data_IF_249595664246
#
_entry.id   IF_249595664246
#
_cell.length_a   1.000
_cell.length_b   1.000
_cell.length_c   1.000
_cell.angle_alpha   90.00
_cell.angle_beta   90.00
_cell.angle_gamma   90.00
#
_symmetry.space_group_name_H-M   'P 1'
#
loop_
_entity.id
_entity.type
_entity.pdbx_description
1 polymer ?
#
# COMPACT_ATOMS: atom_id res chain seq x y z
N UNK A 1 -17.64 12.59 25.62
CA UNK A 1 -17.87 12.06 24.50
C UNK A 1 -16.81 11.27 24.03
N UNK A 2 -17.09 9.26 23.79
CA UNK A 2 -15.61 8.59 23.95
C UNK A 2 -15.88 8.93 22.29
N UNK A 3 -14.60 8.73 22.07
CA UNK A 3 -13.94 7.92 20.43
C UNK A 3 -13.79 6.80 20.49
N UNK A 4 -14.76 6.33 19.66
CA UNK A 4 -14.75 4.82 19.12
C UNK A 4 -13.81 4.80 18.56
N UNK A 5 -12.50 4.11 18.76
CA UNK A 5 -11.10 4.25 18.07
C UNK A 5 -11.46 2.39 17.21
N UNK A 6 -11.21 1.86 16.31
CA UNK A 6 -11.16 0.49 15.68
C UNK A 6 -10.01 0.16 15.06
N UNK A 7 -9.92 -0.78 16.21
CA UNK A 7 -8.77 -1.35 15.83
C UNK A 7 -8.56 -2.69 14.62
N UNK A 8 -7.31 -2.96 13.80
CA UNK A 8 -7.17 -3.62 12.81
C UNK A 8 -7.81 -4.93 12.87
N UNK A 9 -7.73 -5.31 14.46
CA UNK A 9 -7.92 -6.74 14.70
C UNK A 9 -9.02 -7.40 15.02
N UNK A 10 -9.91 -6.07 14.69
CA UNK A 10 -11.81 -6.79 15.00
C UNK A 10 -12.12 -6.02 16.20
N UNK A 11 -11.51 -5.21 16.77
CA UNK A 11 -11.95 -5.04 17.97
C UNK A 11 -12.55 -3.60 18.00
N UNK A 12 -13.36 -3.23 18.48
CA UNK A 12 -14.17 -1.69 18.91
C UNK A 12 -13.44 -1.28 20.25
N UNK A 13 -12.28 -0.37 20.74
CA UNK A 13 -11.88 0.25 21.84
C UNK A 13 -12.44 1.54 21.96
N UNK A 14 -13.22 1.68 23.11
CA UNK A 14 -13.94 2.47 23.53
C UNK A 14 -12.96 3.60 25.02
N UNK A 15 -12.52 4.60 24.53
CA UNK A 15 -11.35 5.47 25.51
C UNK A 15 -13.01 6.20 26.36
N UNK A 16 -13.00 5.36 27.54
CA UNK A 16 -13.27 6.16 28.68
C UNK A 16 -12.89 6.23 29.63
N UNK A 17 -12.26 7.75 30.17
CA UNK A 17 -11.47 8.18 31.22
C UNK A 17 -10.53 7.29 31.37
N UNK A 18 -9.37 7.73 30.57
CA UNK A 18 -7.91 7.03 30.51
C UNK A 18 -7.91 5.65 30.57
N UNK A 19 -8.92 4.40 30.07
CA UNK A 19 -9.30 3.53 30.19
C UNK A 19 -9.50 2.98 28.65
N UNK A 20 -8.47 2.22 27.98
CA UNK A 20 -9.04 1.01 26.85
C UNK A 20 -10.12 0.24 26.99
N UNK A 21 -11.55 0.02 26.67
CA UNK A 21 -12.12 -1.07 27.32
C UNK A 21 -12.30 -1.67 25.48
N UNK A 22 -12.02 -2.36 25.44
CA UNK A 22 -12.44 -3.51 23.91
C UNK A 22 -13.84 -4.26 24.27
N UNK A 23 -14.76 -3.34 23.45
CA UNK A 23 -15.80 -4.56 22.99
C UNK A 23 -15.66 -5.06 21.75
N UNK A 24 -16.70 -6.33 21.79
CA UNK A 24 -16.92 -7.30 20.73
C UNK A 24 -17.88 -6.54 19.67
N UNK A 25 -18.35 -5.88 19.01
CA UNK A 25 -19.35 -5.41 18.19
C UNK A 25 -19.17 -6.61 17.01
N UNK A 26 -18.06 -7.48 16.87
CA UNK A 26 -19.02 -8.24 15.29
C UNK A 26 -19.37 -9.61 15.54
N UNK A 27 -20.11 -9.70 14.70
CA UNK A 27 -20.91 -10.99 14.92
C UNK A 27 -19.85 -12.54 14.89
N UNK A 28 -20.52 -12.72 16.11
CA UNK A 28 -19.58 -14.15 16.51
C UNK A 28 -19.28 -15.37 15.32
N UNK A 29 -19.80 -15.13 14.43
CA UNK A 29 -18.96 -15.93 13.01
C UNK A 29 -18.18 -15.54 12.75
N UNK A 30 -17.60 -14.38 12.38
CA UNK A 30 -17.08 -12.79 11.83
C UNK A 30 -15.75 -13.66 12.97
N UNK A 31 -15.73 -13.09 14.25
CA UNK A 31 -14.32 -13.33 15.19
C UNK A 31 -14.25 -14.53 15.14
N UNK A 32 -14.76 -15.89 14.79
CA UNK A 32 -14.31 -17.25 14.63
C UNK A 32 -13.77 -17.36 13.74
N UNK A 33 -14.06 -16.68 12.38
CA UNK A 33 -13.82 -16.91 11.17
C UNK A 33 -12.23 -16.37 10.41
N UNK A 34 -12.07 -14.82 11.43
CA UNK A 34 -11.20 -14.27 11.28
C UNK A 34 -10.14 -14.79 12.55
N UNK A 35 -10.32 -15.52 13.25
CA UNK A 35 -9.35 -16.20 14.12
C UNK A 35 -8.28 -17.51 13.38
N UNK A 36 -9.57 -18.09 12.56
CA UNK A 36 -9.86 -19.63 11.66
C UNK A 36 -8.47 -18.64 10.47
N UNK A 37 -8.44 -17.76 10.06
CA UNK A 37 -7.53 -17.47 9.34
C UNK A 37 -6.04 -17.90 8.97
N UNK A 38 -5.50 -17.85 9.99
CA UNK A 38 -4.82 -18.76 10.09
C UNK A 38 -4.24 -20.22 9.70
N UNK A 39 -5.27 -20.35 9.69
CA UNK A 39 -5.45 -22.62 9.19
C UNK A 39 -5.95 -22.78 8.37
N UNK A 40 -6.27 -21.44 7.03
CA UNK A 40 -7.32 -21.99 6.22
C UNK A 40 -8.48 -21.48 6.17
N UNK A 41 -8.87 -20.53 5.34
CA UNK A 41 -10.18 -20.26 4.96
C UNK A 41 -10.75 -21.39 3.58
N UNK A 42 -12.21 -21.67 3.82
CA UNK A 42 -13.09 -21.94 2.26
C UNK A 42 -13.20 -20.56 1.62
N UNK A 43 -13.57 -20.50 0.69
CA UNK A 43 -13.72 -19.80 -0.29
C UNK A 43 -15.16 -18.54 0.11
N UNK A 44 -16.30 -19.81 0.70
CA UNK A 44 -17.56 -19.08 1.62
C UNK A 44 -17.10 -18.23 2.38
N UNK A 45 -16.21 -19.06 3.44
CA UNK A 45 -15.51 -18.36 4.64
C UNK A 45 -14.66 -16.86 4.30
N UNK A 46 -14.08 -17.16 3.30
CA UNK A 46 -13.20 -15.96 2.79
C UNK A 46 -14.04 -14.77 2.10
N UNK A 47 -15.47 -15.07 1.43
CA UNK A 47 -16.08 -14.46 0.49
C UNK A 47 -17.38 -13.61 1.83
N UNK A 48 -17.49 -14.73 3.05
CA UNK A 48 -18.32 -13.63 4.32
C UNK A 48 -17.47 -12.59 4.44
N UNK A 49 -15.91 -13.47 5.25
CA UNK A 49 -15.25 -12.19 5.55
C UNK A 49 -14.79 -11.01 4.25
N UNK A 50 -14.52 -11.11 3.08
CA UNK A 50 -14.66 -9.40 2.65
C UNK A 50 -15.60 -8.75 2.93
N UNK A 51 -17.36 -9.23 2.25
CA UNK A 51 -18.24 -8.58 2.46
C UNK A 51 -18.68 -8.32 3.42
N UNK A 52 -18.06 -8.68 4.76
CA UNK A 52 -18.86 -8.05 6.15
C UNK A 52 -17.64 -7.07 6.27
N UNK A 53 -15.64 -6.81 5.88
CA UNK A 53 -15.13 -6.17 6.17
C UNK A 53 -15.76 -4.62 4.99
N UNK A 54 -15.90 -5.19 4.20
CA UNK A 54 -16.14 -4.28 2.74
C UNK A 54 -17.22 -3.52 3.54
N UNK A 55 -18.78 -3.95 3.93
CA UNK A 55 -19.67 -3.80 4.07
C UNK A 55 -19.43 -2.30 5.31
N UNK A 56 -18.33 -2.71 6.47
CA UNK A 56 -18.03 -2.73 8.04
C UNK A 56 -17.52 -0.89 7.30
N UNK A 57 -16.62 -0.79 6.21
CA UNK A 57 -15.66 0.25 6.10
C UNK A 57 -16.29 1.14 5.29
N UNK A 58 -16.87 0.70 3.67
CA UNK A 58 -17.21 1.82 3.21
C UNK A 58 -18.47 1.90 3.07
N UNK A 59 -19.38 0.96 4.05
CA UNK A 59 -20.40 1.19 4.06
C UNK A 59 -21.81 1.05 3.53
N UNK A 60 -21.84 0.27 2.34
CA UNK A 60 -22.40 -0.77 1.40
C UNK A 60 -21.99 -2.10 1.18
N UNK A 61 -23.27 -2.79 0.89
CA UNK A 61 -23.48 -4.16 0.52
C UNK A 61 -22.01 -4.08 -0.88
N UNK A 62 -21.00 -5.37 -0.33
CA UNK A 62 -20.06 -6.02 -1.91
C UNK A 62 -20.83 -6.75 -2.90
N UNK A 63 -20.45 -6.11 -3.97
CA UNK A 63 -21.31 -7.10 -5.13
C UNK A 63 -20.49 -7.73 -5.76
N UNK A 64 -19.81 -9.01 -5.49
CA UNK A 64 -18.82 -9.87 -6.27
C UNK A 64 -19.58 -10.06 -7.72
N UNK A 65 -20.61 -10.51 -7.82
CA UNK A 65 -21.36 -11.42 -8.90
C UNK A 65 -21.10 -10.12 -10.17
N UNK A 66 -21.44 -8.56 -10.24
CA UNK A 66 -21.21 -7.84 -11.01
C UNK A 66 -20.97 -6.18 -10.20
N UNK A 67 -19.40 -6.38 -9.70
CA UNK A 67 -18.73 -4.99 -9.21
C UNK A 67 -19.02 -3.94 -10.69
N UNK A 68 -19.20 -2.63 -9.83
CA UNK A 68 -19.41 -1.26 -10.67
C UNK A 68 -18.89 -0.72 -10.16
N UNK A 69 -18.14 -0.40 -8.62
CA UNK A 69 -17.18 0.40 -8.39
C UNK A 69 -15.99 0.15 -8.09
N UNK A 70 -14.80 1.32 -7.89
CA UNK A 70 -13.61 0.79 -7.99
C UNK A 70 -13.16 -0.07 -6.72
N UNK A 71 -13.55 -0.23 -5.26
CA UNK A 71 -13.63 -0.61 -4.42
C UNK A 71 -14.65 -2.03 -4.87
N UNK A 72 -15.50 -2.19 -5.04
CA UNK A 72 -15.66 -3.49 -5.51
C UNK A 72 -15.13 -4.38 -6.49
N UNK A 73 -14.47 -3.47 -7.58
CA UNK A 73 -13.69 -4.45 -8.58
C UNK A 73 -12.77 -4.44 -8.18
N UNK A 74 -11.61 -4.27 -6.87
CA UNK A 74 -10.89 -4.46 -6.11
C UNK A 74 -10.74 -5.68 -5.22
N UNK A 75 -11.86 -5.91 -4.26
CA UNK A 75 -12.34 -6.90 -3.80
C UNK A 75 -12.55 -8.12 -4.58
N UNK A 76 -13.10 -8.46 -5.75
CA UNK A 76 -13.24 -8.93 -6.98
C UNK A 76 -11.55 -9.92 -7.51
N UNK A 77 -10.64 -8.74 -7.51
CA UNK A 77 -9.35 -8.89 -7.81
C UNK A 77 -8.86 -9.90 -6.56
N UNK A 78 -8.78 -9.59 -5.46
CA UNK A 78 -8.40 -10.29 -4.71
C UNK A 78 -9.34 -11.50 -3.96
N UNK A 79 -10.52 -11.47 -5.09
CA UNK A 79 -10.97 -13.00 -4.20
C UNK A 79 -11.28 -14.07 -5.29
N UNK A 80 -10.89 -12.84 -7.13
CA UNK A 80 -10.61 -14.09 -8.10
C UNK A 80 -9.62 -14.49 -8.67
N UNK A 81 -8.91 -13.37 -8.74
CA UNK A 81 -7.68 -13.01 -10.26
C UNK A 81 -6.41 -13.09 -8.76
N UNK A 82 -5.48 -14.38 -9.60
CA UNK A 82 -4.62 -14.91 -8.75
C UNK A 82 -3.54 -14.85 -9.49
N UNK A 83 -2.87 -14.23 -9.87
CA UNK A 83 -1.38 -14.34 -10.78
C UNK A 83 -0.18 -14.27 -10.13
N UNK A 84 0.46 -15.27 -10.58
CA UNK A 84 1.65 -15.39 -9.66
C UNK A 84 2.45 -14.24 -10.03
N UNK A 85 2.60 -13.49 -10.72
CA UNK A 85 3.13 -12.27 -11.32
C UNK A 85 3.18 -11.10 -10.33
N UNK A 86 1.82 -11.49 -9.67
CA UNK A 86 1.34 -10.30 -8.58
C UNK A 86 2.27 -10.69 -7.22
N UNK A 87 2.89 -11.47 -6.88
CA UNK A 87 3.12 -12.02 -5.48
C UNK A 87 4.87 -11.65 -5.79
N UNK A 88 5.61 -11.99 -7.24
CA UNK A 88 7.06 -10.88 -6.89
C UNK A 88 6.71 -9.95 -7.49
N UNK A 89 6.10 -8.84 -7.75
CA UNK A 89 5.96 -7.62 -8.06
C UNK A 89 5.33 -6.89 -6.59
N UNK A 90 4.44 -7.77 -5.71
CA UNK A 90 4.23 -6.86 -4.01
C UNK A 90 5.51 -7.49 -3.02
N UNK A 91 6.39 -8.03 -3.57
CA UNK A 91 7.52 -8.36 -2.65
C UNK A 91 8.43 -7.16 -2.98
N UNK A 92 9.04 -6.77 -1.83
CA UNK A 92 9.67 -5.47 -2.12
C UNK A 92 11.44 -5.90 -2.63
N UNK A 93 11.92 -7.17 -2.65
CA UNK A 93 13.28 -7.88 -3.15
C UNK A 93 12.98 -8.48 -4.23
N UNK A 94 11.61 -9.26 -4.48
CA UNK A 94 11.68 -9.87 -5.91
C UNK A 94 11.13 -8.32 -7.06
N UNK A 95 10.38 -7.92 -6.93
CA UNK A 95 9.92 -6.87 -7.70
C UNK A 95 11.42 -5.94 -8.21
N UNK A 96 12.25 -5.77 -7.87
CA UNK A 96 13.36 -5.66 -8.38
C UNK A 96 13.89 -6.14 -9.67
N UNK A 97 14.05 -7.28 -9.99
CA UNK A 97 14.23 -7.92 -11.09
C UNK A 97 13.56 -7.65 -12.36
N UNK A 98 12.28 -7.91 -11.72
CA UNK A 98 11.21 -7.26 -12.50
C UNK A 98 11.12 -5.83 -13.02
N UNK A 99 11.76 -5.18 -12.25
CA UNK A 99 11.81 -3.35 -12.90
C UNK A 99 12.87 -3.67 -13.92
N UNK A 100 13.92 -4.18 -13.17
CA UNK A 100 15.42 -3.84 -14.11
C UNK A 100 15.05 -4.88 -15.38
N UNK A 101 14.32 -5.96 -15.41
CA UNK A 101 14.18 -6.02 -16.92
C UNK A 101 13.12 -5.43 -17.62
N UNK A 102 12.22 -4.54 -16.53
CA UNK A 102 11.30 -3.78 -17.60
C UNK A 102 11.59 -2.82 -18.14
N UNK A 103 12.43 -1.64 -17.18
CA UNK A 103 12.22 -0.32 -17.67
C UNK A 103 14.20 -0.06 -17.26
N UNK A 104 14.99 -0.65 -16.66
CA UNK A 104 16.21 -1.19 -16.34
C UNK A 104 16.79 -0.50 -14.75
N UNK A 105 17.54 -0.98 -14.34
CA UNK A 105 17.91 -0.60 -12.86
C UNK A 105 17.97 0.53 -12.51
N UNK A 106 18.03 1.44 -13.11
CA UNK A 106 18.78 3.10 -12.87
C UNK A 106 17.32 3.62 -11.66
N UNK A 107 16.44 3.31 -12.46
CA UNK A 107 15.49 3.08 -11.47
C UNK A 107 15.23 2.77 -10.37
N UNK A 108 15.80 1.94 -9.90
CA UNK A 108 15.60 1.00 -8.08
C UNK A 108 16.58 1.90 -7.79
N UNK A 109 15.98 2.15 -6.19
CA UNK A 109 16.84 2.69 -5.11
C UNK A 109 17.91 1.86 -4.93
N UNK A 110 18.86 2.38 -4.42
CA UNK A 110 20.08 1.51 -4.35
C UNK A 110 20.10 0.26 -3.00
N UNK A 111 20.41 -0.89 -3.42
CA UNK A 111 19.98 -1.86 -2.40
C UNK A 111 20.97 -1.76 -1.34
N UNK A 112 21.29 -2.22 -0.36
CA UNK A 112 22.57 -1.96 0.67
C UNK A 112 23.01 -2.87 1.22
N UNK A 113 21.74 -4.02 1.38
CA UNK A 113 21.75 -5.41 1.52
C UNK A 113 19.92 -6.05 2.20
N UNK A 114 19.97 -7.49 2.04
CA UNK A 114 18.68 -8.18 2.04
C UNK A 114 19.04 -9.04 3.39
N UNK A 115 18.19 -9.33 4.21
CA UNK A 115 18.83 -9.79 5.73
C UNK A 115 17.36 -11.09 5.76
N UNK A 116 17.76 -12.25 5.98
CA UNK A 116 16.59 -13.04 6.19
C UNK A 116 15.87 -13.13 8.30
N UNK A 117 16.55 -12.14 8.94
CA UNK A 117 16.39 -11.38 10.06
C UNK A 117 17.41 -10.39 10.83
N UNK A 118 16.96 -9.64 11.69
CA UNK A 118 17.21 -8.39 11.96
C UNK A 118 18.81 -8.66 12.38
N UNK A 119 19.13 -9.39 13.24
CA UNK A 119 20.42 -10.39 14.01
C UNK A 119 21.78 -9.94 12.77
N UNK A 120 21.20 -10.58 11.75
CA UNK A 120 21.88 -10.49 10.37
C UNK A 120 22.58 -8.90 10.32
N UNK A 121 22.10 -8.01 10.47
CA UNK A 121 22.42 -6.65 9.64
C UNK A 121 23.33 -6.30 10.57
N UNK A 122 24.90 -6.29 10.06
CA UNK A 122 25.70 -5.03 10.29
C UNK A 122 25.44 -3.81 10.06
N UNK A 123 25.45 -3.00 11.45
CA UNK A 123 24.64 -1.88 11.41
C UNK A 123 26.24 -0.91 11.42
N UNK A 124 27.19 -1.39 11.65
CA UNK A 124 28.81 -0.53 11.44
C UNK A 124 29.05 -0.36 9.99
N UNK A 125 28.72 -1.43 9.32
CA UNK A 125 29.19 -1.06 7.67
C UNK A 125 27.88 -0.84 6.74
N UNK A 126 27.28 -0.14 7.61
CA UNK A 126 25.58 1.01 6.84
C UNK A 126 26.29 2.31 7.01
N UNK A 127 26.31 2.96 5.89
CA UNK A 127 26.21 4.65 5.73
C UNK A 127 25.51 5.69 7.04
N UNK A 128 25.06 6.70 7.45
CA UNK A 128 25.00 6.94 7.99
C UNK A 128 23.52 7.87 7.81
N UNK A 129 23.00 6.98 6.18
CA UNK A 129 21.73 7.41 6.31
C UNK A 129 21.11 6.01 5.45
N UNK A 130 20.12 5.47 6.02
CA UNK A 130 19.78 4.59 5.10
C UNK A 130 18.18 3.94 5.94
N UNK A 131 17.40 3.60 4.58
CA UNK A 131 15.99 3.08 5.16
C UNK A 131 16.04 1.55 4.98
N UNK A 132 15.26 1.27 6.73
CA UNK A 132 15.24 -0.33 6.47
C UNK A 132 13.50 -0.35 6.44
N UNK A 133 13.04 -2.12 5.37
CA UNK A 133 11.76 -2.08 4.94
C UNK A 133 11.68 -3.45 5.39
N UNK A 134 10.45 -3.99 5.41
CA UNK A 134 9.53 -5.28 5.61
C UNK A 134 9.79 -5.67 4.06
N UNK A 135 9.77 -6.68 3.43
CA UNK A 135 9.16 -7.28 2.01
C UNK A 135 7.90 -6.94 1.52
N UNK A 136 7.12 -7.45 2.64
CA UNK A 136 5.67 -7.29 2.07
C UNK A 136 4.47 -6.28 3.47
N UNK A 137 5.63 -5.27 3.89
CA UNK A 137 5.05 -4.06 4.42
C UNK A 137 4.05 -2.97 3.90
N UNK A 138 3.25 -2.61 4.38
CA UNK A 138 2.74 -1.12 4.31
C UNK A 138 2.81 -0.40 5.66
N UNK A 139 3.86 0.98 5.18
CA UNK A 139 4.08 1.68 6.31
C UNK A 139 5.15 1.24 7.64
N UNK A 140 5.95 0.21 7.15
CA UNK A 140 6.22 -1.06 7.91
C UNK A 140 7.72 -0.45 7.69
N UNK A 141 8.15 0.99 7.58
CA UNK A 141 10.09 1.25 7.32
C UNK A 141 10.37 1.89 8.40
N UNK A 142 11.77 1.92 9.05
CA UNK A 142 12.16 2.76 9.72
C UNK A 142 13.30 3.85 8.49
N UNK A 143 13.39 5.30 9.25
CA UNK A 143 14.09 5.90 8.28
C UNK A 143 15.03 6.42 9.07
N UNK A 144 16.71 6.06 8.74
CA UNK A 144 17.69 6.98 9.88
C UNK A 144 18.36 8.00 9.22
N UNK A 145 17.86 8.86 9.52
CA UNK A 145 18.64 10.24 8.88
C UNK A 145 20.20 10.41 9.33
N UNK A 146 19.87 9.49 9.99
CA UNK A 146 21.23 10.01 11.44
C UNK A 146 21.58 8.29 12.40
N UNK A 147 22.72 7.78 12.03
CA UNK A 147 22.79 6.35 12.07
C UNK A 147 23.07 6.20 13.68
N UNK A 148 23.79 7.71 14.11
CA UNK A 148 24.76 7.96 15.78
C UNK A 148 23.16 8.03 16.50
N UNK A 149 22.30 8.24 15.87
CA UNK A 149 20.64 8.79 17.07
C UNK A 149 19.98 7.51 17.08
N UNK A 150 20.38 6.14 16.49
CA UNK A 150 19.65 5.12 15.79
C UNK A 150 19.67 4.35 16.88
N UNK A 151 18.45 3.76 17.81
CA UNK A 151 18.41 3.03 19.12
C UNK A 151 18.26 0.96 17.83
N UNK A 152 19.37 0.34 17.77
CA UNK A 152 19.51 -0.75 17.03
C UNK A 152 18.86 -1.59 18.17
N UNK A 153 18.72 -1.31 19.54
CA UNK A 153 17.75 -2.85 20.09
C UNK A 153 16.15 -2.62 19.45
N UNK A 154 15.67 -1.09 19.61
CA UNK A 154 14.47 -0.64 19.11
C UNK A 154 14.14 -1.39 17.87
N UNK A 155 14.99 -0.91 17.09
CA UNK A 155 15.01 -0.58 15.30
C UNK A 155 14.81 -2.72 15.07
N UNK A 156 15.96 -3.10 15.96
CA UNK A 156 15.59 -5.26 15.72
C UNK A 156 14.30 -5.15 15.80
N UNK A 157 13.85 -4.97 17.21
CA UNK A 157 12.60 -5.46 17.92
C UNK A 157 11.28 -5.03 16.95
N UNK A 158 11.59 -4.05 16.09
CA UNK A 158 10.67 -3.35 15.54
C UNK A 158 10.49 -4.36 14.25
N UNK A 159 11.32 -5.03 13.34
CA UNK A 159 11.85 -5.13 12.39
C UNK A 159 11.16 -7.15 12.60
N UNK A 160 11.53 -7.44 13.86
CA UNK A 160 11.09 -8.98 14.27
C UNK A 160 9.59 -8.97 14.50
N UNK A 161 8.83 -7.48 15.05
CA UNK A 161 7.96 -7.85 15.27
C UNK A 161 6.60 -7.71 13.37
N UNK A 162 7.53 -7.09 12.35
CA UNK A 162 6.63 -6.80 11.22
C UNK A 162 7.14 -7.96 10.20
N UNK A 163 8.30 -8.71 10.68
CA UNK A 163 8.32 -10.08 10.08
C UNK A 163 7.03 -11.57 10.71
N UNK A 164 6.72 -10.38 11.38
CA UNK A 164 5.67 -12.05 12.26
C UNK A 164 4.95 -12.20 11.00
N UNK A 165 4.06 -13.11 10.79
CA UNK A 165 3.25 -13.71 9.86
C UNK A 165 2.08 -12.73 10.21
N UNK A 166 1.46 -12.56 11.25
CA UNK A 166 0.52 -12.02 11.55
C UNK A 166 0.45 -10.51 11.20
N UNK A 167 1.74 -9.76 10.49
CA UNK A 167 1.74 -8.78 9.99
C UNK A 167 1.34 -8.46 8.23
N UNK A 168 1.56 -9.83 8.43
CA UNK A 168 1.71 -10.03 6.43
C UNK A 168 0.02 -9.54 6.27
N UNK A 169 -0.23 -8.99 5.27
CA UNK A 169 -1.25 -8.28 4.46
C UNK A 169 -2.04 -9.04 3.94
N UNK A 170 -2.19 -10.63 3.56
CA UNK A 170 -3.09 -11.71 3.24
C UNK A 170 -4.00 -11.91 4.69
N UNK A 171 -3.17 -11.91 5.94
CA UNK A 171 -3.95 -12.60 6.92
C UNK A 171 -4.66 -11.37 7.62
N UNK A 172 -3.97 -9.85 6.71
CA UNK A 172 -4.82 -8.79 7.53
C UNK A 172 -6.14 -8.64 6.60
N UNK A 173 -5.85 -8.40 5.61
CA UNK A 173 -7.11 -8.10 4.65
C UNK A 173 -7.17 -8.63 3.44
N UNK A 174 -6.96 -9.82 2.94
CA UNK A 174 -6.94 -10.43 2.18
C UNK A 174 -6.19 -10.98 1.22
N UNK A 175 -5.38 -9.95 0.86
CA UNK A 175 -4.36 -9.44 -0.36
C UNK A 175 -3.49 -10.58 -0.77
N UNK A 176 -4.09 -11.47 -1.67
CA UNK A 176 -3.82 -12.46 -2.18
C UNK A 176 -2.35 -12.60 -2.66
N UNK A 177 -1.66 -11.53 -2.74
CA UNK A 177 -0.52 -11.50 -3.53
C UNK A 177 0.69 -11.69 -2.60
N UNK A 178 0.19 -11.54 -1.57
CA UNK A 178 1.06 -11.65 0.17
C UNK A 178 1.08 -12.84 0.52
N UNK A 179 0.16 -13.77 0.33
CA UNK A 179 0.37 -14.94 0.87
C UNK A 179 1.07 -15.68 1.74
N UNK A 180 2.43 -15.79 -0.20
CA UNK A 180 3.38 -16.70 -0.26
C UNK A 180 4.66 -16.36 0.08
N UNK A 181 4.55 -14.94 0.47
CA UNK A 181 5.61 -14.03 0.39
C UNK A 181 6.57 -14.19 1.69
N UNK A 182 7.80 -14.69 1.43
CA UNK A 182 8.59 -15.35 2.98
C UNK A 182 9.30 -13.80 3.57
N UNK A 183 9.26 -13.61 5.04
CA UNK A 183 9.47 -12.73 5.45
C UNK A 183 10.93 -12.30 4.63
N UNK A 184 11.80 -11.05 4.93
CA UNK A 184 12.72 -10.56 4.16
C UNK A 184 12.60 -9.20 4.80
N UNK A 185 14.25 -8.58 5.48
CA UNK A 185 14.53 -7.16 4.93
C UNK A 185 15.45 -6.49 4.09
N UNK A 186 14.54 -5.28 3.37
CA UNK A 186 15.13 -4.72 2.53
C UNK A 186 16.07 -3.60 3.44
N UNK A 187 17.58 -3.31 3.18
CA UNK A 187 17.95 -1.84 3.27
C UNK A 187 18.38 -1.00 2.05
N UNK A 188 17.60 -0.36 1.76
CA UNK A 188 17.92 0.62 0.90
C UNK A 188 18.81 2.30 1.77
N UNK A 189 19.28 2.83 0.02
CA UNK A 189 19.95 3.99 0.20
C UNK A 189 18.75 5.09 0.36
N UNK A 190 19.14 5.94 1.26
CA UNK A 190 18.43 7.42 1.98
C UNK A 190 18.40 8.04 0.57
N UNK A 191 17.05 8.59 0.12
CA UNK A 191 16.93 9.51 -1.16
C UNK A 191 16.81 11.00 -0.38
N UNK A 192 18.25 11.64 -0.73
CA UNK A 192 17.97 12.94 -0.33
C UNK A 192 17.02 14.02 -1.31
N UNK A 193 16.29 14.52 -0.55
CA UNK A 193 15.24 15.93 -1.19
C UNK A 193 15.32 16.54 0.00
N UNK A 194 14.61 17.95 -1.00
CA UNK A 194 14.81 19.35 -0.74
C UNK A 194 14.36 19.35 1.27
N UNK A 195 13.23 19.16 1.37
CA UNK A 195 12.12 19.61 2.96
C UNK A 195 11.56 17.86 2.73
N UNK A 196 10.87 17.50 1.91
CA UNK A 196 9.88 16.35 2.33
C UNK A 196 9.82 15.46 0.66
N UNK A 197 10.05 14.23 1.18
CA UNK A 197 10.36 13.35 -0.12
C UNK A 197 8.54 13.18 -0.50
N UNK A 198 8.22 13.86 -2.14
CA UNK A 198 6.94 13.40 -2.35
C UNK A 198 6.75 12.21 -2.82
N UNK A 199 5.68 11.80 -2.74
CA UNK A 199 5.38 10.65 -3.41
C UNK A 199 4.24 10.25 -4.50
N UNK A 200 5.16 10.68 -5.78
CA UNK A 200 4.18 10.28 -6.48
C UNK A 200 3.46 8.89 -7.13
N UNK A 201 1.92 8.24 -7.00
CA UNK A 201 1.55 7.26 -7.42
C UNK A 201 0.82 7.28 -8.47
N UNK A 202 1.64 6.70 -9.55
CA UNK A 202 0.60 6.82 -10.88
C UNK A 202 -0.73 5.68 -10.74
N UNK A 203 -1.21 5.78 -11.31
CA UNK A 203 -2.88 4.71 -11.06
C UNK A 203 -2.74 4.10 -12.08
N UNK A 204 -2.84 3.02 -12.76
CA UNK A 204 -3.23 2.41 -14.13
C UNK A 204 -3.89 1.44 -13.58
N UNK A 205 -4.57 1.29 -15.26
CA UNK A 205 -6.13 0.57 -15.35
C UNK A 205 -5.53 -0.56 -16.66
N UNK A 206 -5.61 -1.92 -16.81
CA UNK A 206 -5.57 -2.57 -17.62
C UNK A 206 -4.22 -1.34 -18.68
N UNK A 207 -3.08 -1.94 -17.94
CA UNK A 207 -1.69 -1.01 -18.58
C UNK A 207 -1.64 0.54 -18.97
N UNK A 208 -2.95 0.55 -18.83
CA UNK A 208 -2.93 2.55 -18.99
C UNK A 208 -3.05 3.43 -17.58
N UNK A 209 -2.20 4.57 -17.73
CA UNK A 209 -2.47 5.52 -16.76
C UNK A 209 -3.46 6.34 -16.94
N UNK A 210 -4.03 6.34 -15.49
CA UNK A 210 -5.77 7.01 -15.52
C UNK A 210 -5.48 8.17 -14.89
N UNK A 211 -5.30 7.98 -13.35
CA UNK A 211 -4.36 9.37 -12.76
C UNK A 211 -3.76 9.55 -11.76
N UNK A 212 -2.78 10.28 -11.67
CA UNK A 212 -2.08 11.01 -10.47
C UNK A 212 -2.28 10.99 -9.10
N UNK A 213 -1.97 10.46 -7.99
CA UNK A 213 -2.05 10.96 -6.31
C UNK A 213 -0.81 11.40 -6.21
N UNK A 214 -0.58 12.56 -5.78
CA UNK A 214 0.49 12.86 -4.82
C UNK A 214 -0.02 13.32 -3.72
N UNK A 215 1.25 12.92 -2.72
CA UNK A 215 1.33 12.90 -1.09
C UNK A 215 2.46 13.55 -0.95
N UNK A 216 2.35 14.39 -0.29
CA UNK A 216 3.62 15.35 0.15
C UNK A 216 2.94 15.82 1.33
N UNK A 217 3.94 16.44 2.51
CA UNK A 217 3.74 16.92 3.73
C UNK A 217 3.71 18.42 3.23
N UNK A 218 2.98 19.22 4.33
CA UNK A 218 2.45 20.02 5.02
C UNK A 218 3.94 20.86 5.90
N UNK A 219 3.90 19.93 6.78
CA UNK A 219 4.71 20.07 7.97
C UNK A 219 5.22 18.75 8.21
N UNK A 220 5.78 18.59 9.72
CA UNK A 220 6.05 17.62 10.22
C UNK A 220 5.15 16.50 10.71
N UNK A 221 3.77 17.14 10.74
CA UNK A 221 2.84 16.38 11.17
C UNK A 221 1.25 16.26 10.14
N UNK A 222 1.57 16.95 9.07
CA UNK A 222 0.37 17.44 8.28
C UNK A 222 1.16 16.63 6.81
N UNK A 223 0.18 15.71 6.11
CA UNK A 223 0.44 15.73 4.50
C UNK A 223 -0.83 16.27 4.34
N UNK A 224 -0.68 16.25 2.53
CA UNK A 224 -2.24 16.83 1.71
C UNK A 224 -1.90 15.18 0.99
N UNK A 225 -3.02 15.24 0.40
CA UNK A 225 -3.31 13.96 -0.84
C UNK A 225 -3.72 14.70 -1.82
N UNK A 226 -3.09 15.00 -2.69
CA UNK A 226 -4.01 15.18 -3.70
C UNK A 226 -4.14 15.05 -5.28
N UNK A 227 -5.11 14.72 -5.75
CA UNK A 227 -5.52 13.57 -7.32
C UNK A 227 -5.65 14.55 -8.49
N UNK A 228 -4.87 14.22 -9.50
CA UNK A 228 -5.01 15.15 -10.96
C UNK A 228 -5.20 13.84 -11.89
N UNK A 229 -5.61 14.52 -12.71
CA UNK A 229 -6.31 13.78 -14.32
C UNK A 229 -4.71 13.55 -15.10
N UNK A 230 -4.82 13.42 -16.18
CA UNK A 230 -3.70 13.26 -17.12
C UNK A 230 -3.19 14.55 -17.78
N UNK A 231 -3.62 15.38 -17.74
CA UNK A 231 -3.31 16.44 -17.82
C UNK A 231 -2.64 17.45 -16.73
N UNK A 232 -2.57 16.96 -15.41
CA UNK A 232 -2.33 17.59 -13.85
C UNK A 232 -3.19 18.58 -13.53
N UNK A 233 -4.65 18.26 -14.34
CA UNK A 233 -5.81 19.46 -13.88
C UNK A 233 -5.69 18.44 -11.99
N UNK A 234 -6.29 19.30 -10.90
CA UNK A 234 -6.23 18.92 -9.88
C UNK A 234 -7.94 18.26 -10.19
N UNK A 235 -8.12 16.91 -9.61
CA UNK A 235 -9.70 16.29 -9.03
C UNK A 235 -10.25 16.94 -7.89
N UNK A 236 -11.46 16.94 -8.40
CA UNK A 236 -12.40 17.36 -6.79
C UNK A 236 -12.95 16.15 -6.27
N UNK A 237 -11.93 15.67 -5.67
CA UNK A 237 -11.64 13.58 -5.25
C UNK A 237 -10.88 14.06 -4.07
N UNK A 238 -11.25 13.19 -3.04
CA UNK A 238 -11.01 13.04 -1.43
C UNK A 238 -10.77 11.59 -1.30
N UNK A 239 -9.92 11.77 -0.54
CA UNK A 239 -9.39 10.16 0.24
C UNK A 239 -9.85 10.06 1.65
N UNK A 240 -11.27 9.70 2.16
CA UNK A 240 -11.63 9.57 3.63
C UNK A 240 -10.53 10.71 4.61
N UNK A 241 -11.12 11.67 4.70
CA UNK A 241 -10.01 12.91 5.97
C UNK A 241 -9.05 12.88 5.77
N UNK A 242 -8.57 13.13 3.79
CA UNK A 242 -7.46 13.60 3.70
C UNK A 242 -7.19 15.44 3.83
N UNK A 243 -6.34 16.07 3.86
CA UNK A 243 -6.27 17.67 3.65
C UNK A 243 -6.02 17.51 2.07
N UNK A 244 -6.65 18.76 1.31
CA UNK A 244 -6.71 18.89 0.09
C UNK A 244 -5.95 20.31 0.19
N UNK A 245 -5.00 19.99 -0.70
CA UNK A 245 -4.06 21.56 -1.50
C UNK A 245 -3.99 22.19 -2.00
N UNK A 246 -4.15 23.19 -2.51
CA UNK A 246 -4.37 24.24 -3.92
C UNK A 246 -2.74 23.73 -4.42
N UNK A 247 -2.46 22.79 -4.66
CA UNK A 247 -0.82 23.06 -5.32
C UNK A 247 -1.48 22.56 -6.85
N UNK A 248 -0.30 23.49 -7.47
CA UNK A 248 0.36 23.05 -9.17
C UNK A 248 1.33 21.75 -9.24
N UNK A 249 1.01 20.66 -9.22
CA UNK A 249 2.23 19.47 -9.62
C UNK A 249 3.29 20.03 -10.53
N UNK A 250 4.23 20.60 -10.32
CA UNK A 250 5.46 20.64 -11.76
C UNK A 250 6.70 19.45 -11.25
N UNK A 251 5.84 19.23 -12.27
CA UNK A 251 6.53 17.52 -12.18
C UNK A 251 7.62 17.30 -13.64
N UNK A 252 8.91 17.91 -13.57
CA UNK A 252 9.76 18.01 -14.77
C UNK A 252 10.03 16.37 -15.54
N UNK A 253 9.57 15.03 -14.88
CA UNK A 253 9.44 14.18 -15.30
C UNK A 253 8.59 13.26 -15.59
N UNK A 254 7.14 14.12 -15.63
CA UNK A 254 5.84 13.37 -15.48
C UNK A 254 5.77 12.73 -17.02
N UNK A 255 5.93 13.27 -17.90
CA UNK A 255 5.97 11.88 -19.06
C UNK A 255 6.88 10.99 -19.11
N UNK A 256 8.05 11.42 -18.73
CA UNK A 256 8.89 9.96 -18.36
C UNK A 256 8.26 8.57 -17.02
N UNK A 257 7.49 9.52 -16.29
CA UNK A 257 6.81 8.46 -15.31
C UNK A 257 5.73 7.93 -15.81
N UNK A 258 4.81 8.59 -16.37
CA UNK A 258 3.66 7.85 -17.23
C UNK A 258 4.70 6.49 -18.02
N UNK A 259 5.40 6.97 -19.37
CA UNK A 259 5.72 5.99 -19.66
C UNK A 259 6.08 4.92 -18.82
N UNK A 260 6.83 5.00 -18.04
CA UNK A 260 7.35 3.82 -16.75
C UNK A 260 6.21 3.36 -16.48
N UNK A 261 5.26 3.95 -15.97
CA UNK A 261 4.43 3.55 -15.04
C UNK A 261 3.44 2.32 -15.84
N UNK A 262 3.05 2.71 -17.28
CA UNK A 262 2.36 2.00 -17.85
C UNK A 262 3.23 0.75 -18.82
N UNK A 263 4.33 0.69 -18.56
CA UNK A 263 5.48 -0.50 -18.86
C UNK A 263 5.26 -1.08 -18.36
N UNK A 264 5.44 -0.71 -17.16
CA UNK A 264 5.34 -1.90 -15.59
C UNK A 264 3.67 -2.41 -15.11
N UNK A 265 2.79 -1.40 -15.53
CA UNK A 265 1.78 -2.20 -15.57
C UNK A 265 0.90 -2.64 -16.53
N UNK A 266 1.76 -3.06 -17.86
CA UNK A 266 1.05 -3.94 -18.99
C UNK A 266 0.45 -5.02 -17.92
N UNK A 267 0.84 -5.72 -17.29
CA UNK A 267 0.53 -7.37 -17.12
C UNK A 267 -0.61 -7.36 -16.18
N UNK A 268 -0.96 -6.15 -15.83
CA UNK A 268 -2.09 -6.34 -14.68
C UNK A 268 -3.15 -5.65 -14.85
N UNK A 269 -4.69 -5.72 -14.53
CA UNK A 269 -5.50 -5.41 -14.55
C UNK A 269 -5.66 -4.16 -13.67
N UNK A 270 -4.82 -4.00 -12.44
CA UNK A 270 -4.77 -2.36 -12.04
C UNK A 270 -3.17 -2.67 -11.14
N UNK A 271 -2.81 -1.74 -11.06
CA UNK A 271 -1.21 -1.33 -10.74
C UNK A 271 -1.47 0.06 -10.76
N UNK A 272 -0.80 0.41 -9.47
CA UNK A 272 -0.09 1.51 -9.01
C UNK A 272 0.75 1.69 -8.67
N UNK A 273 1.49 2.48 -9.55
CA UNK A 273 3.28 2.53 -9.57
C UNK A 273 3.72 3.85 -8.74
N UNK A 274 4.31 3.59 -7.68
CA UNK A 274 4.82 4.64 -7.32
C UNK A 274 6.32 5.14 -6.87
N UNK A 275 6.45 6.27 -7.54
CA UNK A 275 7.49 7.12 -7.76
C UNK A 275 8.00 7.94 -6.64
N UNK A 276 9.25 8.18 -6.18
CA UNK A 276 10.44 9.13 -5.65
C UNK A 276 10.71 10.04 -7.13
N UNK A 277 11.46 11.24 -6.88
CA UNK A 277 12.15 12.11 -7.52
C UNK A 277 13.26 12.90 -6.24
N UNK A 278 14.63 12.48 -6.37
CA UNK A 278 15.57 13.11 -5.47
C UNK A 278 15.80 14.94 -5.78
N UNK A 279 16.60 15.07 -4.89
CA UNK A 279 17.33 16.67 -5.01
C UNK A 279 17.64 17.15 -6.54
N UNK A 280 18.39 15.78 -7.29
CA UNK A 280 18.86 16.10 -8.60
C UNK A 280 18.09 15.42 -9.50
N UNK A 281 16.46 15.28 -9.03
CA UNK A 281 15.16 14.94 -10.01
C UNK A 281 15.73 13.80 -10.73
N UNK A 282 16.27 12.74 -10.32
CA UNK A 282 16.93 11.35 -10.41
C UNK A 282 15.37 10.74 -9.85
N UNK A 283 14.63 9.61 -10.96
CA UNK A 283 13.28 8.61 -10.74
C UNK A 283 13.39 7.76 -10.02
N UNK A 284 12.74 7.76 -8.62
CA UNK A 284 12.98 5.84 -8.17
C UNK A 284 12.34 5.56 -7.82
N UNK A 285 11.76 4.26 -8.42
CA UNK A 285 10.60 3.43 -7.85
C UNK A 285 10.50 2.55 -6.52
N UNK A 286 9.48 3.66 -5.77
CA UNK A 286 9.29 2.81 -4.71
C UNK A 286 8.66 1.16 -4.41
N UNK A 287 7.66 1.34 -4.86
CA UNK A 287 6.92 0.03 -5.18
C UNK A 287 5.88 -0.04 -6.16
N UNK A 288 5.30 -1.21 -6.38
CA UNK A 288 4.11 -1.68 -7.29
C UNK A 288 2.88 -2.33 -6.44
N UNK A 289 2.40 -1.29 -6.43
CA UNK A 289 0.44 -1.68 -5.82
C UNK A 289 -0.76 -2.43 -6.07
N UNK A 290 -0.73 -3.42 -5.93
CA UNK A 290 -1.74 -4.25 -6.79
C UNK A 290 -3.01 -4.09 -6.58
N UNK A 291 -3.37 -3.79 -5.06
CA UNK A 291 -4.85 -3.89 -4.17
C UNK A 291 -4.82 -2.42 -3.55
N UNK A 292 -4.78 -1.37 -4.31
CA UNK A 292 -3.99 0.50 -4.12
C UNK A 292 -6.08 0.65 -2.55
N UNK A 293 -5.31 1.10 -1.41
CA UNK A 293 -6.38 0.81 -0.21
C UNK A 293 -7.02 -0.04 0.19
N UNK A 294 -6.59 -1.45 -0.57
CA UNK A 294 -7.01 -2.66 -0.21
C UNK A 294 -8.21 -2.67 -0.48
N UNK A 295 -9.09 -2.02 -1.45
CA UNK A 295 -10.48 -1.76 -1.97
C UNK A 295 -11.69 -0.99 -0.72
N UNK A 296 -10.88 -0.49 -0.03
CA UNK A 296 -11.57 0.13 0.69
C UNK A 296 -11.66 1.48 1.37
N UNK A 297 -11.42 2.44 0.25
CA UNK A 297 -10.96 3.82 0.07
C UNK A 297 -12.46 4.38 0.16
N UNK A 298 -12.07 5.32 1.17
CA UNK A 298 -13.70 6.25 1.06
C UNK A 298 -13.66 7.58 0.44
N UNK A 299 -13.94 7.52 -0.56
CA UNK A 299 -14.13 8.49 -1.91
C UNK A 299 -14.83 9.42 -1.84
N UNK A 300 -14.63 11.46 -2.17
CA UNK A 300 -15.65 11.99 -1.62
C UNK A 300 -15.55 12.91 -2.84
N UNK A 301 -16.59 13.36 -3.55
CA UNK A 301 -18.08 12.54 -3.39
C UNK A 301 -18.28 11.39 -3.67
N UNK A 302 -18.91 10.53 -3.32
CA UNK A 302 -19.10 9.18 -3.42
C UNK A 302 -19.06 8.88 -4.83
N UNK A 303 -19.72 9.30 -5.78
CA UNK A 303 -19.98 8.90 -7.19
C UNK A 303 -18.37 8.82 -7.75
N UNK A 304 -17.15 9.39 -7.08
CA UNK A 304 -15.89 8.66 -7.46
C UNK A 304 -15.82 7.63 -7.64
N UNK A 305 -15.97 6.36 -6.60
CA UNK A 305 -16.15 5.31 -6.47
C UNK A 305 -16.39 4.27 -8.03
N UNK A 306 -17.43 5.11 -8.62
CA UNK A 306 -17.90 4.01 -9.56
C UNK A 306 -16.95 5.02 -11.24
N UNK A 307 -16.84 6.39 -11.26
CA UNK A 307 -15.96 6.76 -12.11
C UNK A 307 -14.50 6.09 -12.35
N UNK A 308 -13.97 5.91 -11.06
CA UNK A 308 -12.86 5.17 -10.65
C UNK A 308 -12.92 3.27 -11.45
N UNK A 309 -14.19 2.75 -10.86
CA UNK A 309 -14.45 1.50 -11.32
C UNK A 309 -14.73 1.85 -12.90
N UNK A 310 -15.03 2.62 -13.36
CA UNK A 310 -15.34 2.87 -15.20
C UNK A 310 -14.22 2.14 -16.09
N UNK A 311 -12.71 2.89 -15.28
CA UNK A 311 -11.25 2.57 -15.74
C UNK A 311 -10.81 1.54 -15.03
N UNK A 312 -11.33 0.42 -14.76
CA UNK A 312 -11.37 -0.74 -14.53
C UNK A 312 -11.77 -2.04 -15.12
N UNK A 313 -11.10 -2.34 -16.50
CA UNK A 313 -12.08 -3.64 -16.83
C UNK A 313 -11.37 -5.00 -16.56
N UNK A 314 -12.25 -5.63 -15.70
CA UNK A 314 -12.15 -7.03 -15.18
C UNK A 314 -11.29 -7.85 -15.75
N UNK A 315 -10.75 -8.71 -15.91
CA UNK A 315 -10.49 -9.80 -16.55
C UNK A 315 -11.32 -11.08 -16.33
N UNK A 316 -11.42 -11.53 -17.57
CA UNK A 316 -12.42 -12.90 -17.68
C UNK A 316 -11.96 -14.43 -16.97
N UNK A 317 -12.65 -14.51 -16.06
CA UNK A 317 -12.19 -15.52 -15.18
C UNK A 317 -11.93 -17.30 -15.89
N UNK A 318 -10.92 -17.62 -15.90
CA UNK A 318 -10.63 -18.67 -16.82
C UNK A 318 -11.15 -20.19 -16.47
#
# INVERSE_FOLDING_TARGET
MGLLKFDFDGFISLKLLNKEIKLFPFPCKYTRLYSKRFKGLTQEELKYLLEFQFKYKVGYKLNLDNPKTFNEKIQWLKFYYHDPLMTKCADKVEVRNYIKDTVGEQYLVPCLGIYNNPEEIDFDKLPNQFVLKVNWGCKENIIVRDKSKLNIKKAKRKLKKWMNPKSNNYYRYFEWQYKDIKPKIICEKYIVCDKYLKDYKFHCCNGNFKRLLVIGAIDEKHRFCNFYDKNLNLLNLKNGGTIKQDEKVNLNNYSKMVELAEKLAKPFPLCRVDFYEDINKNIYLGELTLTPGNGTDIFEPFEWDYKLGEDLILPKLK
#
